data_IF_141890240710
#
_entry.id   IF_141890240710
#
_cell.length_a   1.000
_cell.length_b   1.000
_cell.length_c   1.000
_cell.angle_alpha   90.00
_cell.angle_beta   90.00
_cell.angle_gamma   90.00
#
_symmetry.space_group_name_H-M   'P 1'
#
loop_
_entity.id
_entity.type
_entity.pdbx_description
1 polymer ?
#
# COMPACT_ATOMS: atom_id res chain seq x y z
N UNK A 1 -4.24 17.63 3.79
CA UNK A 1 -4.95 18.42 4.00
C UNK A 1 -4.75 19.54 4.86
N UNK A 2 -5.02 20.61 4.27
CA UNK A 2 -4.35 22.04 5.22
C UNK A 2 -5.42 22.56 6.35
N UNK A 3 -4.82 22.95 7.54
CA UNK A 3 -5.50 23.07 8.37
C UNK A 3 -4.95 23.88 9.12
N UNK A 4 -6.29 24.41 10.22
CA UNK A 4 -5.96 25.80 10.84
C UNK A 4 -5.15 25.64 11.88
N UNK A 5 -4.87 24.35 12.81
CA UNK A 5 -4.37 24.41 13.96
C UNK A 5 -3.36 23.36 13.50
N UNK A 6 -1.98 23.96 13.76
CA UNK A 6 -0.81 23.47 13.37
C UNK A 6 -0.65 21.81 14.59
N UNK A 7 0.40 21.40 13.70
CA UNK A 7 0.24 19.71 14.06
C UNK A 7 1.68 19.93 14.65
N UNK A 8 2.62 19.76 15.67
CA UNK A 8 4.07 19.78 16.38
C UNK A 8 4.09 18.51 16.81
N UNK A 9 4.01 17.07 16.00
CA UNK A 9 4.11 15.79 16.27
C UNK A 9 3.56 14.91 15.42
N UNK A 10 4.23 13.93 15.64
CA UNK A 10 3.98 12.31 14.09
C UNK A 10 2.95 11.54 14.81
N UNK A 11 1.88 11.35 14.48
CA UNK A 11 0.69 10.66 15.23
C UNK A 11 0.72 9.27 14.83
N UNK A 12 1.03 8.49 15.16
CA UNK A 12 0.81 6.54 15.03
C UNK A 12 -0.07 6.08 15.44
N UNK A 13 -1.10 5.41 14.83
CA UNK A 13 -2.23 4.35 15.77
C UNK A 13 -2.16 3.17 15.64
N UNK A 14 -2.92 2.22 16.33
CA UNK A 14 -3.18 0.70 16.13
C UNK A 14 -4.22 0.70 16.42
N UNK A 15 -4.78 -0.93 15.49
CA UNK A 15 -6.29 -0.78 16.04
C UNK A 15 -7.43 -0.17 15.24
N UNK A 16 -8.36 0.19 16.23
CA UNK A 16 -9.55 1.09 15.42
C UNK A 16 -9.42 2.13 14.87
N UNK A 17 -9.59 2.32 13.71
CA UNK A 17 -11.07 1.70 13.02
C UNK A 17 -11.19 0.83 12.42
N UNK A 18 -9.80 -0.29 12.42
CA UNK A 18 -9.24 -1.34 11.85
C UNK A 18 -10.19 -3.22 12.75
N UNK A 19 -10.62 -3.58 11.93
CA UNK A 19 -11.25 -4.57 12.84
C UNK A 19 -9.85 -5.67 13.21
N UNK A 20 -10.05 -6.33 14.19
CA UNK A 20 -8.87 -7.15 14.98
C UNK A 20 -8.08 -7.97 14.32
N UNK A 21 -8.68 -8.59 13.04
CA UNK A 21 -8.40 -9.36 11.97
C UNK A 21 -7.39 -9.21 10.75
N UNK A 22 -7.39 -7.40 11.02
CA UNK A 22 -6.89 -6.61 9.69
C UNK A 22 -5.41 -5.87 10.54
N UNK A 23 -4.64 -6.38 10.32
CA UNK A 23 -3.13 -5.99 10.03
C UNK A 23 -2.90 -4.77 9.44
N UNK A 24 -2.73 -3.14 10.45
CA UNK A 24 -2.94 -2.10 9.78
C UNK A 24 -3.01 -1.03 11.39
N UNK A 25 -2.91 0.38 10.61
CA UNK A 25 -2.96 1.37 11.51
C UNK A 25 -2.91 2.75 11.04
N UNK A 26 -3.23 3.60 11.50
CA UNK A 26 -3.19 4.87 11.37
C UNK A 26 -1.86 5.78 11.60
N UNK A 27 -2.00 7.14 10.62
CA UNK A 27 -0.74 7.75 10.86
C UNK A 27 -1.11 9.64 10.30
N UNK A 28 -0.77 10.48 11.16
CA UNK A 28 -0.42 11.79 10.71
C UNK A 28 0.32 12.76 11.35
N UNK A 29 1.29 13.40 10.33
CA UNK A 29 2.32 14.14 10.60
C UNK A 29 2.26 15.57 9.76
N UNK A 30 3.05 16.53 9.95
CA UNK A 30 3.21 17.73 9.47
C UNK A 30 3.86 17.14 8.15
N UNK A 31 3.31 18.31 7.02
CA UNK A 31 4.60 18.17 5.92
C UNK A 31 4.91 19.74 6.10
N UNK A 32 4.07 20.55 5.99
CA UNK A 32 4.81 21.99 6.16
C UNK A 32 3.36 22.37 7.29
N UNK A 33 4.02 23.91 7.75
CA UNK A 33 3.53 24.52 8.91
C UNK A 33 1.38 24.67 9.16
N UNK A 34 1.37 24.65 7.74
CA UNK A 34 -0.51 24.30 7.43
C UNK A 34 -0.66 23.30 7.33
N UNK A 35 0.12 22.27 6.69
CA UNK A 35 0.27 20.69 5.58
C UNK A 35 0.31 20.07 6.56
N UNK A 36 -0.42 18.63 6.33
CA UNK A 36 -0.90 17.63 7.57
C UNK A 36 -1.14 16.65 6.08
N UNK A 37 -0.19 15.27 6.09
CA UNK A 37 -0.49 14.48 6.10
C UNK A 37 -1.15 13.28 6.67
N UNK A 38 -2.45 12.51 6.43
CA UNK A 38 -3.00 11.37 7.55
C UNK A 38 -3.28 10.10 6.30
N UNK A 39 -3.34 9.20 6.81
CA UNK A 39 -3.49 8.25 6.37
C UNK A 39 -3.86 6.78 7.13
N UNK A 40 -4.84 5.88 6.54
CA UNK A 40 -4.88 4.62 6.87
C UNK A 40 -4.21 3.45 6.12
N UNK A 41 -3.43 2.36 6.78
CA UNK A 41 -2.55 1.61 6.49
C UNK A 41 -3.39 0.28 6.68
N UNK A 42 -3.68 -0.54 5.43
CA UNK A 42 -4.65 -1.78 5.56
C UNK A 42 -3.51 -2.52 5.01
N UNK A 43 -3.58 -4.14 5.54
CA UNK A 43 -3.12 -5.27 5.10
C UNK A 43 -3.89 -6.07 4.07
N UNK A 44 -4.01 -6.12 2.79
CA UNK A 44 -5.09 -6.63 1.89
C UNK A 44 -4.84 -8.03 2.04
N UNK A 45 -5.07 -8.40 3.28
CA UNK A 45 -5.30 -10.02 4.09
C UNK A 45 -6.33 -10.51 4.72
N UNK A 46 -6.85 -8.98 4.93
CA UNK A 46 -8.43 -9.03 5.88
C UNK A 46 -9.35 -9.80 5.01
N UNK A 47 -10.30 -10.34 5.90
CA UNK A 47 -11.37 -11.69 5.83
C UNK A 47 -12.62 -11.06 5.35
N UNK A 48 -13.43 -9.90 5.96
CA UNK A 48 -14.13 -9.55 5.05
C UNK A 48 -14.42 -8.56 4.21
N UNK A 49 -15.32 -9.60 2.94
CA UNK A 49 -15.22 -9.01 1.88
C UNK A 49 -15.84 -7.23 1.64
N UNK A 50 -16.67 -6.95 2.47
CA UNK A 50 -17.33 -5.97 2.44
C UNK A 50 -16.63 -5.08 3.37
N UNK A 51 -15.82 -4.93 3.48
CA UNK A 51 -14.67 -4.30 4.59
C UNK A 51 -14.10 -3.08 3.43
N UNK A 52 -14.21 -1.70 3.53
CA UNK A 52 -14.51 -0.75 2.14
C UNK A 52 -13.30 0.35 3.24
N UNK A 53 -12.07 0.04 2.82
CA UNK A 53 -10.82 0.89 3.58
C UNK A 53 -11.22 2.50 3.26
N UNK A 54 -12.20 3.13 2.39
CA UNK A 54 -11.94 4.14 1.80
C UNK A 54 -13.13 4.68 3.02
N UNK A 55 -14.47 3.89 3.41
CA UNK A 55 -15.07 4.37 4.38
C UNK A 55 -14.39 4.24 5.61
N UNK A 56 -13.70 3.48 5.85
CA UNK A 56 -13.14 3.38 7.18
C UNK A 56 -12.06 4.50 7.66
N UNK A 57 -11.42 4.93 6.32
CA UNK A 57 -10.72 6.48 6.57
C UNK A 57 -11.65 7.56 6.89
N UNK A 58 -12.50 7.48 6.17
CA UNK A 58 -13.58 8.81 6.15
C UNK A 58 -13.76 8.54 7.93
N UNK A 59 -14.17 7.58 8.67
CA UNK A 59 -14.98 7.76 10.14
C UNK A 59 -13.55 7.84 10.80
N UNK A 60 -12.61 7.27 10.71
CA UNK A 60 -11.05 7.50 11.16
C UNK A 60 -11.17 8.91 11.43
N UNK A 61 -10.84 10.04 10.48
CA UNK A 61 -11.23 11.64 10.46
C UNK A 61 -12.09 12.19 11.85
N UNK A 62 -13.10 11.58 11.91
CA UNK A 62 -14.17 11.80 12.71
C UNK A 62 -13.82 11.32 14.17
N UNK A 63 -12.82 10.83 14.64
CA UNK A 63 -12.34 10.26 15.85
C UNK A 63 -11.65 11.88 16.63
N UNK A 64 -11.99 11.95 17.87
CA UNK A 64 -11.47 12.85 18.83
C UNK A 64 -9.75 13.63 18.55
N UNK A 65 -8.92 12.16 18.40
CA UNK A 65 -7.60 12.27 17.72
C UNK A 65 -7.23 13.61 17.10
N UNK A 66 -8.21 12.86 15.68
CA UNK A 66 -7.81 13.24 14.36
C UNK A 66 -8.81 14.81 13.98
N UNK A 67 -9.82 14.71 14.89
CA UNK A 67 -10.92 15.60 13.82
C UNK A 67 -10.92 17.14 14.34
N UNK A 68 -9.24 17.64 15.52
CA UNK A 68 -9.50 18.88 15.80
C UNK A 68 -8.57 19.37 14.82
N UNK A 69 -7.30 18.82 14.08
CA UNK A 69 -6.70 18.90 13.40
C UNK A 69 -7.23 19.44 12.09
N UNK A 70 -8.50 18.43 11.67
CA UNK A 70 -9.07 18.56 10.53
C UNK A 70 -9.97 19.16 9.73
N UNK A 71 -11.26 20.00 11.31
CA UNK A 71 -12.24 20.40 11.01
C UNK A 71 -12.05 21.92 10.47
N UNK A 72 -12.84 22.47 10.01
CA UNK A 72 -12.76 23.88 9.55
C UNK A 72 -11.07 23.95 8.63
N UNK A 73 -10.59 22.97 7.96
CA UNK A 73 -9.47 22.70 6.89
C UNK A 73 -9.89 22.30 5.71
N UNK A 74 -9.13 21.77 4.89
CA UNK A 74 -9.32 21.41 3.48
C UNK A 74 -8.70 20.08 3.41
N UNK A 75 -9.31 19.36 2.81
CA UNK A 75 -8.52 18.09 1.66
C UNK A 75 -8.09 18.85 0.21
N UNK A 76 -6.78 18.97 0.37
CA UNK A 76 -6.05 19.77 -0.75
C UNK A 76 -5.88 18.17 -2.03
N UNK A 77 -5.51 17.23 -1.41
CA UNK A 77 -4.97 15.84 -2.05
C UNK A 77 -5.28 14.70 -1.49
N UNK A 78 -5.71 13.67 -2.34
CA UNK A 78 -5.83 12.44 -1.75
C UNK A 78 -5.57 11.36 -2.68
N UNK A 79 -4.79 10.24 -2.28
CA UNK A 79 -4.76 9.23 -2.62
C UNK A 79 -4.82 7.50 -1.84
N UNK A 80 -4.83 6.86 -2.96
CA UNK A 80 -3.92 5.24 -2.25
C UNK A 80 -2.88 4.56 -3.02
N UNK A 81 -2.26 3.81 -2.65
CA UNK A 81 -0.89 3.15 -3.02
C UNK A 81 -1.01 1.64 -2.42
N UNK A 82 -0.84 0.61 -2.93
CA UNK A 82 -0.34 -0.95 -2.65
C UNK A 82 1.18 -0.52 -2.15
N UNK A 83 1.97 -1.41 -1.34
CA UNK A 83 2.95 -1.43 -0.59
C UNK A 83 3.52 -2.93 -0.84
N UNK A 84 4.49 -3.46 -1.12
CA UNK A 84 4.64 -4.66 -0.98
C UNK A 84 5.53 -4.89 0.97
N UNK A 85 4.73 -4.87 1.88
CA UNK A 85 5.21 -5.12 3.12
C UNK A 85 5.14 -6.79 3.83
N UNK A 86 5.39 -7.18 2.55
CA UNK A 86 5.67 -8.87 2.96
C UNK A 86 7.26 -9.28 3.51
N UNK A 87 8.21 -8.42 3.75
CA UNK A 87 9.45 -8.79 4.17
C UNK A 87 10.50 -9.15 3.48
N UNK A 88 11.30 -10.07 4.45
CA UNK A 88 12.68 -10.66 3.70
C UNK A 88 11.91 -12.22 2.39
N UNK A 89 10.92 -12.31 3.06
CA UNK A 89 10.56 -13.89 2.41
C UNK A 89 9.44 -13.03 1.11
N UNK A 90 9.31 -12.18 0.87
CA UNK A 90 8.86 -11.39 -0.18
C UNK A 90 9.31 -10.69 -1.38
N UNK A 91 10.72 -10.62 -0.66
CA UNK A 91 11.99 -10.06 -2.16
C UNK A 91 12.22 -10.81 -3.05
N UNK A 92 11.70 -10.37 -4.03
CA UNK A 92 12.02 -10.74 -5.34
C UNK A 92 13.63 -11.75 -5.59
N UNK A 93 13.69 -12.64 -6.18
CA UNK A 93 14.87 -13.36 -6.55
C UNK A 93 15.66 -12.89 -7.43
N UNK A 94 15.16 -12.48 -8.36
CA UNK A 94 15.10 -11.31 -9.74
C UNK A 94 15.28 -10.05 -9.27
N UNK A 95 16.20 -8.92 -8.96
CA UNK A 95 15.90 -7.79 -8.64
C UNK A 95 16.65 -7.35 -9.80
N UNK A 96 17.17 -7.34 -11.06
CA UNK A 96 17.68 -7.02 -11.89
C UNK A 96 17.29 -8.13 -13.32
N UNK A 97 17.87 -7.57 -14.56
CA UNK A 97 17.28 -8.17 -15.51
C UNK A 97 18.20 -6.99 -16.94
N UNK A 98 18.23 -8.17 -18.43
CA UNK A 98 18.96 -6.65 -19.34
C UNK A 98 18.23 -5.58 -19.00
N UNK A 99 18.81 -4.29 -18.85
CA UNK A 99 18.69 -3.13 -18.98
C UNK A 99 17.80 -2.73 -17.52
N UNK A 100 17.50 -3.64 -16.77
CA UNK A 100 16.79 -3.19 -15.85
C UNK A 100 17.20 -3.63 -14.32
N UNK A 101 17.23 -2.63 -13.40
CA UNK A 101 17.25 -2.91 -11.89
C UNK A 101 16.06 -2.37 -11.25
N UNK A 102 15.56 -3.51 -10.35
CA UNK A 102 14.31 -2.97 -9.42
C UNK A 102 14.89 -2.67 -8.06
N UNK A 103 14.42 -1.17 -7.51
CA UNK A 103 14.67 -0.92 -6.45
C UNK A 103 13.45 -0.44 -5.58
N UNK A 104 14.32 -0.05 -3.99
CA UNK A 104 13.04 0.49 -2.86
C UNK A 104 12.05 -0.50 -3.07
N UNK A 105 10.69 0.28 -2.49
CA UNK A 105 9.71 -0.85 -2.04
C UNK A 105 9.47 -1.75 -3.84
N UNK A 106 9.23 -1.20 -4.81
CA UNK A 106 9.34 -2.12 -5.85
C UNK A 106 9.97 -3.06 -5.83
N UNK A 107 10.76 -3.26 -4.55
CA UNK A 107 11.66 -4.51 -4.58
C UNK A 107 11.39 -5.22 -3.00
N UNK A 108 10.60 -5.16 -2.71
CA UNK A 108 10.21 -5.29 -1.19
C UNK A 108 10.75 -4.67 -0.43
N UNK A 109 11.93 -3.63 -0.28
CA UNK A 109 12.52 -3.33 0.50
C UNK A 109 11.97 -2.33 1.64
N UNK A 110 11.84 -2.65 2.49
CA UNK A 110 10.28 -2.42 3.13
C UNK A 110 11.12 -2.42 4.72
N UNK A 111 11.28 -1.64 6.02
CA UNK A 111 11.64 -1.97 7.53
C UNK A 111 9.88 -2.19 7.45
N UNK A 112 9.47 -3.10 7.98
CA UNK A 112 8.26 -3.09 8.46
C UNK A 112 7.68 -2.79 9.53
N UNK A 113 8.60 -3.15 10.50
CA UNK A 113 8.20 -3.23 12.22
C UNK A 113 8.64 -1.59 12.45
N UNK A 114 9.48 -1.05 11.66
CA UNK A 114 9.86 0.86 11.72
C UNK A 114 8.84 1.57 11.10
N UNK A 115 7.70 0.53 9.98
CA UNK A 115 7.01 1.44 9.17
C UNK A 115 7.45 2.42 8.43
N UNK A 116 8.76 1.91 7.54
CA UNK A 116 9.96 2.91 6.99
C UNK A 116 10.78 2.00 5.92
N UNK A 117 10.73 3.09 4.34
CA UNK A 117 10.88 2.60 3.07
C UNK A 117 12.62 3.53 2.92
N UNK A 118 12.43 4.35 3.20
CA UNK A 118 13.12 5.34 2.52
C UNK A 118 14.55 5.32 2.59
N UNK A 119 14.93 5.24 3.55
CA UNK A 119 16.52 4.51 3.95
C UNK A 119 16.98 3.88 3.07
N UNK A 120 16.18 2.32 3.01
CA UNK A 120 16.71 1.25 1.96
C UNK A 120 15.80 1.75 0.63
N UNK A 121 14.80 2.42 0.14
CA UNK A 121 14.82 3.04 -1.39
C UNK A 121 15.89 3.68 -1.77
N UNK A 122 16.35 4.61 -0.81
CA UNK A 122 18.01 5.56 -1.36
C UNK A 122 19.12 4.67 -1.47
N UNK A 123 19.11 3.76 -0.34
CA UNK A 123 20.22 2.75 -0.27
C UNK A 123 20.35 1.80 -1.80
N UNK A 124 19.20 1.20 -1.73
CA UNK A 124 19.00 0.27 -3.23
C UNK A 124 19.75 1.15 -4.15
N UNK A 125 19.22 2.15 -4.29
CA UNK A 125 19.27 2.92 -5.38
C UNK A 125 20.48 3.56 -5.56
N UNK A 126 21.04 3.98 -4.67
CA UNK A 126 22.53 4.54 -5.13
C UNK A 126 23.60 2.66 -5.41
N UNK A 127 22.95 1.94 -4.58
CA UNK A 127 23.76 0.43 -4.89
C UNK A 127 23.20 0.34 -6.92
N UNK A 128 22.17 0.27 -7.14
CA UNK A 128 21.62 0.48 -8.31
C UNK A 128 22.65 1.39 -9.32
N UNK A 129 22.57 2.81 -9.07
CA UNK A 129 23.11 3.04 -9.70
C UNK A 129 24.94 3.32 -10.17
N UNK A 130 25.13 2.36 -9.15
CA UNK A 130 26.98 2.47 -9.17
C UNK A 130 27.15 1.35 -9.89
N UNK A 131 26.18 0.12 -9.77
CA UNK A 131 26.02 -0.94 -10.74
C UNK A 131 25.86 -0.72 -12.42
N UNK A 132 24.65 0.08 -12.54
CA UNK A 132 24.46 0.34 -13.86
C UNK A 132 25.76 1.45 -14.21
N UNK A 133 26.54 2.42 -14.12
CA UNK A 133 27.71 3.62 -14.15
C UNK A 133 28.67 2.27 -14.61
N UNK A 134 29.13 1.31 -13.65
CA UNK A 134 30.29 -0.24 -14.35
C UNK A 134 29.79 -0.61 -15.72
N UNK A 135 28.31 -1.20 -15.85
CA UNK A 135 27.66 -1.87 -16.85
C UNK A 135 27.87 -0.78 -17.80
N UNK A 136 27.51 0.17 -17.98
CA UNK A 136 27.91 0.99 -18.75
C UNK A 136 29.06 1.60 -19.47
N UNK A 137 29.78 2.12 -18.94
CA UNK A 137 31.38 1.82 -18.96
C UNK A 137 31.86 0.82 -19.24
N UNK A 138 31.53 -0.50 -19.13
CA UNK A 138 32.10 -1.74 -19.84
C UNK A 138 30.97 -1.92 -21.27
N UNK A 139 29.77 -1.43 -21.21
CA UNK A 139 29.27 -1.22 -22.54
C UNK A 139 28.23 -2.67 -22.64
N UNK A 140 28.41 -3.64 -21.57
CA UNK A 140 27.14 -4.64 -20.57
C UNK A 140 26.35 -4.39 -19.98
N UNK A 141 25.03 -4.04 -20.31
CA UNK A 141 24.19 -3.77 -19.97
C UNK A 141 22.98 -4.77 -19.59
N UNK A 142 23.31 -6.40 -19.75
CA UNK A 142 22.71 -7.34 -19.88
C UNK A 142 22.58 -8.02 -18.12
N UNK A 143 21.67 -8.86 -18.16
CA UNK A 143 21.29 -9.57 -16.94
C UNK A 143 22.79 -9.80 -16.36
N UNK A 144 23.92 -10.60 -17.12
CA UNK A 144 25.38 -10.74 -16.41
C UNK A 144 26.03 -9.36 -15.92
N UNK A 145 25.97 -8.55 -16.87
CA UNK A 145 26.61 -6.61 -16.54
C UNK A 145 25.75 -6.21 -15.33
N UNK A 146 24.73 -6.64 -15.12
CA UNK A 146 23.78 -5.79 -13.87
C UNK A 146 23.54 -6.64 -12.91
N UNK A 147 24.25 -8.23 -12.75
CA UNK A 147 24.51 -8.97 -11.43
C UNK A 147 24.63 -8.64 -10.34
N UNK A 148 26.13 -7.32 -10.14
CA UNK A 148 26.75 -6.73 -9.52
C UNK A 148 25.75 -6.06 -8.42
N UNK A 149 24.69 -5.69 -8.83
CA UNK A 149 23.32 -4.77 -8.14
C UNK A 149 22.96 -6.12 -6.94
N UNK A 150 22.42 -7.23 -7.29
CA UNK A 150 21.61 -7.75 -6.00
C UNK A 150 22.83 -8.08 -5.20
N UNK A 151 24.02 -8.90 -5.69
CA UNK A 151 24.89 -8.64 -4.73
C UNK A 151 25.27 -7.65 -4.18
N UNK A 152 25.65 -6.84 -4.42
CA UNK A 152 25.78 -5.53 -3.76
C UNK A 152 24.74 -5.40 -2.40
N UNK A 153 23.45 -5.48 -3.25
CA UNK A 153 22.04 -5.45 -2.11
C UNK A 153 22.31 -7.01 -1.23
N UNK A 154 22.41 -8.02 -1.88
CA UNK A 154 22.62 -9.43 -0.85
C UNK A 154 23.52 -9.18 0.48
N UNK A 155 24.25 -8.00 0.50
CA UNK A 155 25.60 -7.89 1.22
C UNK A 155 25.60 -6.83 2.44
N UNK A 156 24.35 -5.68 1.49
CA UNK A 156 24.08 -4.71 2.43
C UNK A 156 23.54 -4.79 3.66
N UNK A 157 23.22 -4.02 4.22
CA UNK A 157 22.18 -4.05 6.32
C UNK A 157 20.66 -4.26 5.36
N UNK A 158 20.28 -3.70 4.27
CA UNK A 158 19.07 -3.91 3.74
C UNK A 158 18.63 -5.48 3.90
N UNK A 159 18.89 -5.92 3.66
CA UNK A 159 19.13 -7.56 3.67
C UNK A 159 19.01 -8.23 4.78
N UNK A 160 20.07 -7.93 5.47
CA UNK A 160 21.11 -8.12 7.24
C UNK A 160 19.95 -8.05 8.03
N UNK A 161 18.75 -6.33 7.93
CA UNK A 161 18.45 -6.30 8.59
C UNK A 161 17.11 -7.22 8.39
N UNK A 162 16.28 -6.83 7.12
CA UNK A 162 15.25 -7.50 6.76
C UNK A 162 15.09 -9.30 7.05
N UNK A 163 16.51 -10.19 7.54
CA UNK A 163 16.07 -11.12 7.50
C UNK A 163 16.16 -11.47 9.19
N UNK A 164 16.74 -9.83 10.03
CA UNK A 164 16.58 -9.97 11.85
C UNK A 164 15.11 -10.13 12.06
N UNK A 165 14.19 -9.29 11.27
CA UNK A 165 12.96 -9.15 11.31
C UNK A 165 11.81 -9.74 10.23
N UNK A 166 12.32 -10.96 9.77
CA UNK A 166 11.43 -11.95 9.06
C UNK A 166 9.98 -12.65 9.02
N UNK A 167 9.81 -12.71 10.40
CA UNK A 167 8.69 -13.25 10.66
C UNK A 167 7.89 -11.88 11.40
N UNK A 168 8.06 -11.06 11.33
CA UNK A 168 7.38 -10.00 12.05
C UNK A 168 6.38 -9.57 11.49
N UNK A 169 5.98 -9.56 10.18
CA UNK A 169 4.39 -9.22 9.44
C UNK A 169 3.88 -10.86 9.61
N UNK A 170 4.51 -11.85 9.23
CA UNK A 170 3.71 -13.37 9.75
C UNK A 170 3.28 -13.76 10.80
N UNK A 171 3.99 -13.26 11.59
CA UNK A 171 3.72 -13.17 13.41
C UNK A 171 2.10 -13.16 13.78
N UNK A 172 1.81 -12.16 13.24
CA UNK A 172 0.67 -10.73 13.18
C UNK A 172 -0.78 -11.54 12.59
N UNK A 173 -0.25 -12.62 11.66
CA UNK A 173 -1.60 -13.39 10.91
C UNK A 173 -2.08 -13.94 11.96
N UNK A 174 -2.13 -14.48 12.84
CA UNK A 174 -2.81 -14.85 14.12
C UNK A 174 -3.52 -13.99 15.19
N UNK A 175 -3.23 -12.87 15.18
CA UNK A 175 -4.05 -11.90 15.67
C UNK A 175 -3.00 -11.12 16.16
N UNK A 176 -3.25 -9.82 17.19
CA UNK A 176 -2.28 -8.79 17.47
C UNK A 176 -1.76 -9.63 18.92
N UNK A 177 -1.97 -9.78 19.90
CA UNK A 177 -1.54 -10.12 21.34
C UNK A 177 -0.68 -11.07 20.72
N UNK A 178 -0.83 -12.56 20.59
CA UNK A 178 -0.17 -13.52 19.70
C UNK A 178 0.85 -12.94 19.34
N UNK A 179 0.78 -11.70 18.10
CA UNK A 179 1.72 -11.17 17.11
C UNK A 179 2.93 -10.75 17.44
N UNK A 180 1.97 -10.30 18.94
CA UNK A 180 3.32 -8.64 19.71
C UNK A 180 4.22 -9.46 20.54
N UNK A 181 4.27 -10.78 21.27
CA UNK A 181 4.33 -11.82 21.77
C UNK A 181 5.82 -11.88 20.88
N UNK A 182 5.17 -12.47 19.83
CA UNK A 182 6.47 -13.33 18.62
C UNK A 182 7.55 -12.72 18.21
N UNK A 183 6.98 -11.32 17.88
CA UNK A 183 7.51 -10.14 17.28
C UNK A 183 8.81 -9.38 18.26
N UNK A 184 8.03 -9.47 19.52
CA UNK A 184 9.09 -9.34 20.39
C UNK A 184 10.19 -10.06 20.92
N UNK A 185 9.45 -11.42 21.42
CA UNK A 185 10.85 -12.47 21.02
C UNK A 185 11.76 -12.61 20.02
N UNK A 186 11.34 -12.23 18.46
CA UNK A 186 12.32 -12.19 17.57
C UNK A 186 13.07 -11.02 17.61
N UNK A 187 12.43 -9.67 18.20
CA UNK A 187 13.54 -8.44 18.03
C UNK A 187 14.38 -8.82 19.43
N UNK A 188 14.36 -9.02 20.19
CA UNK A 188 15.05 -9.76 21.87
C UNK A 188 16.40 -10.78 21.02
N UNK A 189 15.71 -11.43 20.61
CA UNK A 189 16.88 -12.66 19.72
C UNK A 189 17.71 -11.95 18.95
N UNK A 190 17.48 -11.00 18.04
CA UNK A 190 18.35 -10.89 17.00
C UNK A 190 17.81 -11.47 15.41
N UNK A 191 15.95 -12.10 15.98
CA UNK A 191 15.53 -12.72 14.60
C UNK A 191 16.45 -14.51 14.80
N UNK A 192 16.56 -14.77 15.91
CA UNK A 192 16.49 -16.32 15.93
C UNK A 192 15.70 -17.06 16.66
N UNK A 193 14.99 -16.43 16.90
CA UNK A 193 13.94 -17.14 17.18
C UNK A 193 12.33 -16.04 16.20
N UNK A 194 11.55 -17.01 16.29
CA UNK A 194 11.43 -18.89 15.65
C UNK A 194 12.38 -18.51 14.45
N UNK A 195 13.48 -19.60 14.18
CA UNK A 195 14.32 -19.88 13.51
C UNK A 195 13.67 -20.27 12.14
N UNK A 196 12.55 -20.94 11.67
CA UNK A 196 12.27 -21.25 10.51
C UNK A 196 10.87 -20.04 9.71
N UNK A 197 11.01 -20.61 8.97
CA UNK A 197 9.79 -19.04 8.22
C UNK A 197 8.58 -19.24 9.09
N UNK A 198 7.33 -18.70 9.25
CA UNK A 198 6.61 -18.91 9.85
C UNK A 198 5.17 -18.76 8.57
N UNK A 199 4.79 -20.26 8.66
CA UNK A 199 3.82 -20.40 7.02
C UNK A 199 2.25 -19.93 7.68
N UNK A 200 2.27 -18.92 6.64
CA UNK A 200 1.22 -17.67 6.25
C UNK A 200 0.32 -18.38 4.92
N UNK A 201 -0.64 -18.36 4.36
CA UNK A 201 -1.31 -18.09 3.23
C UNK A 201 -0.69 -16.90 2.42
N UNK A 202 -0.64 -16.81 1.08
CA UNK A 202 -0.54 -15.64 0.31
C UNK A 202 -1.99 -14.69 0.52
N UNK A 203 -1.47 -13.53 0.36
CA UNK A 203 -3.24 -12.70 0.73
C UNK A 203 -3.68 -12.55 -0.46
N UNK A 204 -3.46 -13.23 -1.94
CA UNK A 204 -4.21 -13.64 -2.97
C UNK A 204 -5.15 -14.86 -2.57
N UNK A 205 -4.60 -16.01 -1.50
CA UNK A 205 -5.25 -17.34 -1.64
C UNK A 205 -6.19 -16.72 -0.07
N UNK A 206 -6.63 -15.77 0.25
CA UNK A 206 -7.17 -15.80 1.93
C UNK A 206 -8.37 -15.59 1.74
N UNK A 207 -9.02 -16.48 2.11
CA UNK A 207 -10.85 -17.19 2.15
C UNK A 207 -11.41 -15.72 2.97
N UNK A 208 -12.11 -14.99 2.18
CA UNK A 208 -13.15 -14.05 2.14
C UNK A 208 -14.51 -14.79 2.37
N UNK A 209 -14.59 -13.94 3.45
CA UNK A 209 -16.45 -14.12 3.39
C UNK A 209 -17.21 -12.88 3.46
N UNK A 210 -18.27 -12.86 3.48
CA UNK A 210 -19.40 -11.49 3.50
C UNK A 210 -19.92 -11.43 4.94
N UNK A 211 -19.13 -10.06 5.13
CA UNK A 211 -19.07 -9.69 7.02
C UNK A 211 -19.92 -8.88 6.99
N UNK A 212 -20.10 -8.14 8.20
CA UNK A 212 -20.43 -6.63 7.93
C UNK A 212 -20.12 -5.07 7.43
N UNK A 213 -19.04 -5.96 6.60
CA UNK A 213 -18.14 -4.48 6.68
C UNK A 213 -17.24 -3.83 7.87
N UNK A 214 -16.94 -2.52 7.76
CA UNK A 214 -16.11 -1.92 8.66
C UNK A 214 -17.00 -0.48 8.95
N UNK A 215 -16.69 0.42 9.86
CA UNK A 215 -17.00 1.57 10.41
C UNK A 215 -17.27 2.46 9.19
N UNK A 216 -18.27 3.28 8.68
CA UNK A 216 -18.65 4.21 7.84
C UNK A 216 -19.23 5.05 8.04
N UNK A 217 -19.20 6.60 7.53
CA UNK A 217 -19.97 7.43 7.62
C UNK A 217 -20.47 8.09 6.27
N UNK A 218 -21.19 9.04 6.50
CA UNK A 218 -22.53 9.89 5.43
C UNK A 218 -21.04 10.89 5.26
N UNK A 219 -20.95 11.08 3.84
CA UNK A 219 -20.21 11.82 3.16
C UNK A 219 -20.60 13.15 2.97
N UNK A 220 -20.00 14.19 3.90
CA UNK A 220 -20.52 15.75 4.30
C UNK A 220 -19.85 16.77 3.68
N UNK A 221 -19.24 16.36 2.58
CA UNK A 221 -18.45 17.42 1.40
C UNK A 221 -17.83 18.13 1.94
N UNK A 222 -17.38 17.99 3.56
CA UNK A 222 -16.17 19.47 4.54
C UNK A 222 -15.15 18.55 5.02
N UNK A 223 -15.69 17.19 5.96
CA UNK A 223 -14.79 16.77 6.91
C UNK A 223 -14.81 14.93 6.07
N UNK A 224 -15.62 14.53 5.50
CA UNK A 224 -15.87 12.93 4.76
C UNK A 224 -16.39 13.40 3.47
N UNK A 225 -16.38 12.23 2.64
CA UNK A 225 -16.05 12.47 1.07
C UNK A 225 -16.45 11.34 0.35
N UNK A 226 -17.23 10.95 -0.05
CA UNK A 226 -17.14 9.79 -1.14
C UNK A 226 -16.16 9.60 -1.84
N UNK A 227 -16.18 8.41 -2.81
CA UNK A 227 -14.86 7.74 -3.33
C UNK A 227 -14.72 8.60 -4.49
N UNK A 228 -15.62 9.33 -5.27
CA UNK A 228 -15.78 10.13 -6.48
C UNK A 228 -15.22 11.28 -5.81
N UNK A 229 -15.56 12.41 -5.18
CA UNK A 229 -14.94 13.43 -4.50
C UNK A 229 -13.62 13.37 -4.48
N UNK A 230 -13.28 11.78 -3.30
CA UNK A 230 -11.89 12.13 -3.30
C UNK A 230 -10.92 11.82 -4.44
N UNK A 231 -11.62 11.00 -5.69
CA UNK A 231 -10.74 11.10 -6.63
C UNK A 231 -11.02 12.35 -7.46
N UNK A 232 -11.77 12.48 -7.44
CA UNK A 232 -11.39 14.58 -8.42
C UNK A 232 -10.56 15.24 -7.30
N UNK A 233 -9.64 14.78 -6.01
CA UNK A 233 -8.96 16.00 -5.60
C UNK A 233 -7.16 14.93 -5.95
N UNK A 234 -7.21 13.30 -6.63
CA UNK A 234 -6.19 12.80 -6.59
C UNK A 234 -5.37 13.62 -8.24
N UNK A 235 -6.25 14.50 -8.88
CA UNK A 235 -5.72 15.20 -10.01
C UNK A 235 -5.63 14.35 -11.53
N UNK A 236 -6.69 12.80 -11.08
CA UNK A 236 -7.07 12.33 -12.23
C UNK A 236 -7.03 12.82 -13.79
N UNK A 237 -6.08 12.46 -14.65
CA UNK A 237 -6.37 12.93 -15.89
C UNK A 237 -6.14 11.73 -16.79
N UNK A 238 -7.47 11.69 -17.76
CA UNK A 238 -8.03 10.34 -18.64
C UNK A 238 -8.20 11.09 -20.04
N UNK A 239 -8.16 9.97 -20.82
CA UNK A 239 -8.48 10.47 -22.03
C UNK A 239 -9.45 9.70 -22.69
N UNK A 240 -10.85 10.26 -23.17
CA UNK A 240 -12.02 9.71 -23.25
C UNK A 240 -12.03 8.64 -24.06
N UNK A 241 -10.97 8.75 -25.18
CA UNK A 241 -10.91 7.79 -26.48
C UNK A 241 -9.94 6.55 -25.93
N UNK A 242 -9.14 6.70 -24.76
CA UNK A 242 -8.17 5.70 -24.64
C UNK A 242 -9.00 4.42 -23.97
N UNK A 243 -8.10 3.29 -24.30
CA UNK A 243 -8.53 1.89 -24.17
C UNK A 243 -8.10 1.92 -22.73
N UNK A 244 -9.38 1.10 -22.10
CA UNK A 244 -8.91 0.77 -20.93
C UNK A 244 -7.97 -0.44 -20.26
N UNK A 245 -6.84 0.47 -19.00
CA UNK A 245 -5.84 -0.18 -18.91
C UNK A 245 -6.40 -1.35 -17.76
N UNK A 246 -8.02 -1.39 -17.04
CA UNK A 246 -8.42 -2.21 -16.67
C UNK A 246 -8.66 -3.92 -17.28
N UNK A 247 -8.37 -4.56 -17.16
CA UNK A 247 -9.02 -6.05 -17.78
C UNK A 247 -9.59 -6.89 -16.72
N UNK A 248 -10.71 -6.89 -17.10
CA UNK A 248 -11.89 -7.64 -15.90
C UNK A 248 -12.33 -8.53 -16.96
N UNK A 249 -12.57 -9.32 -16.43
CA UNK A 249 -13.51 -10.77 -17.49
C UNK A 249 -14.80 -10.56 -17.27
N UNK A 250 -15.46 -10.87 -18.04
CA UNK A 250 -16.59 -10.36 -18.87
C UNK A 250 -17.72 -11.09 -17.74
N UNK A 251 -17.25 -12.24 -17.17
CA UNK A 251 -18.43 -12.98 -16.02
C UNK A 251 -17.89 -12.85 -15.01
N UNK A 252 -17.67 -11.60 -14.06
CA UNK A 252 -17.95 -11.72 -12.58
C UNK A 252 -18.67 -12.03 -11.42
N UNK A 253 -18.19 -12.86 -10.63
CA UNK A 253 -19.33 -13.39 -9.68
C UNK A 253 -20.03 -12.52 -8.64
N UNK A 254 -21.48 -12.08 -8.48
CA UNK A 254 -21.88 -11.25 -8.15
C UNK A 254 -21.12 -11.23 -6.61
N UNK A 255 -20.63 -11.83 -6.00
CA UNK A 255 -19.46 -12.08 -4.66
C UNK A 255 -18.01 -11.35 -5.20
N UNK A 256 -17.68 -11.55 -5.93
CA UNK A 256 -16.43 -11.15 -6.54
C UNK A 256 -16.76 -9.62 -7.15
N UNK A 257 -17.91 -9.52 -7.43
CA UNK A 257 -18.41 -8.05 -8.10
C UNK A 257 -18.33 -7.18 -6.35
N UNK A 258 -18.67 -7.69 -5.48
CA UNK A 258 -18.69 -7.01 -4.45
C UNK A 258 -17.45 -6.56 -3.34
N UNK A 259 -16.62 -7.39 -3.68
CA UNK A 259 -15.32 -7.59 -2.92
C UNK A 259 -14.47 -6.49 -3.64
N UNK A 260 -14.65 -6.40 -5.17
CA UNK A 260 -14.01 -5.30 -6.00
C UNK A 260 -14.44 -3.78 -5.66
N UNK A 261 -15.67 -3.66 -5.39
CA UNK A 261 -16.81 -2.76 -5.06
C UNK A 261 -16.15 -2.29 -3.77
N UNK A 262 -16.01 -2.84 -2.79
CA UNK A 262 -15.82 -2.52 -1.27
C UNK A 262 -13.89 -2.29 -1.10
N UNK A 263 -13.42 -3.35 -2.09
CA UNK A 263 -11.65 -3.37 -1.95
C UNK A 263 -11.36 -1.88 -2.53
N UNK A 264 -11.70 -1.35 -3.95
CA UNK A 264 -11.42 -0.23 -4.80
C UNK A 264 -11.38 0.93 -3.75
N UNK A 265 -10.91 1.66 -3.64
CA UNK A 265 -10.64 2.95 -2.89
C UNK A 265 -11.74 4.35 -3.87
N UNK A 266 -11.43 3.87 -4.89
CA UNK A 266 -11.79 5.41 -6.13
C UNK A 266 -12.97 5.28 -6.64
N UNK A 267 -13.67 3.90 -6.50
CA UNK A 267 -15.22 3.80 -7.05
C UNK A 267 -14.82 3.58 -8.55
N UNK A 268 -13.68 2.62 -8.61
CA UNK A 268 -13.57 2.24 -9.86
C UNK A 268 -15.13 0.68 -10.42
N UNK A 269 -14.93 0.49 -9.61
CA UNK A 269 -16.00 -1.16 -9.77
C UNK A 269 -17.21 -0.31 -9.20
N UNK A 270 -18.85 -0.87 -9.76
CA UNK A 270 -19.82 -0.33 -9.10
C UNK A 270 -20.67 -1.93 -9.43
N UNK A 271 -21.57 -2.05 -8.70
CA UNK A 271 -22.30 -3.12 -8.92
C UNK A 271 -23.65 -2.91 -8.98
N UNK A 272 -24.24 -2.93 -10.70
CA UNK A 272 -25.51 -2.67 -11.32
C UNK A 272 -26.17 -3.83 -11.27
N UNK A 273 -27.30 -3.72 -10.40
CA UNK A 273 -28.22 -5.41 -10.13
C UNK A 273 -26.78 -6.72 -10.47
N UNK A 274 -27.30 -7.09 -11.30
CA UNK A 274 -25.68 -8.04 -11.67
C UNK A 274 -24.93 -8.45 -12.55
N UNK A 275 -24.51 -7.22 -13.10
CA UNK A 275 -23.71 -6.65 -13.59
C UNK A 275 -22.51 -5.54 -13.06
N UNK A 276 -20.95 -5.93 -12.93
CA UNK A 276 -20.13 -5.33 -12.89
C UNK A 276 -19.91 -3.86 -13.67
N UNK A 277 -19.80 -2.94 -13.38
CA UNK A 277 -19.73 -1.28 -14.12
C UNK A 277 -17.98 -1.33 -13.66
N UNK A 278 -17.29 -1.27 -14.60
CA UNK A 278 -15.99 -0.79 -14.46
C UNK A 278 -15.81 0.80 -15.42
N UNK A 279 -15.91 1.74 -14.57
CA UNK A 279 -15.30 3.13 -14.36
C UNK A 279 -13.60 3.52 -14.55
N UNK A 280 -13.06 2.47 -15.62
CA UNK A 280 -11.49 3.08 -15.70
C UNK A 280 -11.34 4.24 -15.35
N UNK A 281 -11.84 5.38 -16.24
CA UNK A 281 -11.14 6.79 -15.34
C UNK A 281 -10.98 7.10 -14.03
N UNK A 282 -11.92 6.74 -13.13
CA UNK A 282 -11.58 6.86 -11.94
C UNK A 282 -10.77 6.15 -11.06
N UNK A 283 -9.75 5.18 -11.87
CA UNK A 283 -8.69 4.39 -11.40
C UNK A 283 -7.26 5.55 -10.93
N UNK A 284 -6.98 5.24 -10.03
CA UNK A 284 -5.46 6.47 -9.66
C UNK A 284 -4.48 5.61 -9.48
N UNK A 285 -4.49 4.19 -10.36
CA UNK A 285 -3.11 3.28 -10.32
C UNK A 285 -2.87 2.72 -9.08
N UNK A 286 -3.88 2.61 -7.67
CA UNK A 286 -3.42 2.17 -6.21
C UNK A 286 -2.90 0.47 -6.07
N UNK A 287 -3.50 0.02 -7.08
CA UNK A 287 -3.26 -1.74 -7.20
C UNK A 287 -3.70 -2.26 -6.09
N UNK A 288 -4.50 -1.97 -4.99
CA UNK A 288 -5.38 -2.48 -4.71
C UNK A 288 -5.83 -3.84 -4.85
N UNK A 289 -6.72 -3.92 -5.89
CA UNK A 289 -7.52 -5.29 -6.46
C UNK A 289 -6.93 -6.17 -7.32
N UNK A 290 -5.32 -6.06 -7.45
CA UNK A 290 -4.74 -7.19 -7.96
C UNK A 290 -4.23 -8.00 -7.31
N UNK A 291 -4.41 -7.72 -5.78
CA UNK A 291 -4.69 -8.95 -4.91
C UNK A 291 -5.53 -10.36 -5.46
N UNK A 292 -6.41 -9.78 -6.12
CA UNK A 292 -7.40 -10.56 -6.88
C UNK A 292 -7.23 -11.07 -8.08
N UNK A 293 -5.83 -11.26 -8.33
CA UNK A 293 -5.78 -11.87 -9.71
C UNK A 293 -5.50 -10.54 -10.62
N UNK A 294 -4.28 -10.43 -11.44
CA UNK A 294 -4.04 -9.13 -12.43
C UNK A 294 -5.06 -8.48 -13.34
N UNK A 295 -5.10 -7.55 -12.34
CA UNK A 295 -6.36 -6.30 -13.83
C UNK A 295 -6.01 -5.48 -14.50
N UNK A 296 -4.61 -5.10 -14.53
CA UNK A 296 -3.55 -4.20 -14.38
C UNK A 296 -2.80 -3.77 -15.75
N UNK A 297 -3.22 -3.42 -16.53
CA UNK A 297 -2.21 -2.74 -17.68
C UNK A 297 -1.08 -1.36 -17.69
N UNK A 298 -0.36 -1.72 -18.70
CA UNK A 298 0.40 -0.56 -18.42
C UNK A 298 -0.21 0.64 -19.00
N UNK A 299 -0.76 1.73 -18.10
CA UNK A 299 -1.71 3.18 -18.80
C UNK A 299 -0.91 3.96 -19.94
N UNK A 300 -1.34 4.41 -20.54
CA UNK A 300 -1.14 5.28 -21.48
C UNK A 300 -0.01 6.07 -20.89
N UNK A 301 0.79 6.85 -20.90
CA UNK A 301 2.06 8.12 -20.36
C UNK A 301 1.01 9.10 -20.60
N UNK A 302 1.42 9.65 -19.41
CA UNK A 302 0.39 11.48 -19.21
C UNK A 302 -0.78 11.36 -18.45
N UNK A 303 -1.24 9.83 -18.24
CA UNK A 303 -2.50 9.68 -17.71
C UNK A 303 -2.45 9.10 -16.63
N UNK A 304 -3.40 9.13 -15.55
CA UNK A 304 -3.36 8.44 -14.05
C UNK A 304 -3.54 10.05 -13.28
N UNK A 305 -3.43 9.76 -12.06
CA UNK A 305 -3.24 10.41 -10.84
C UNK A 305 -2.16 11.43 -11.00
N UNK A 306 -2.34 13.27 -10.72
CA UNK A 306 -1.07 14.00 -10.85
C UNK A 306 -1.05 14.81 -9.56
N UNK A 307 -0.79 13.64 -8.50
CA UNK A 307 -0.07 14.32 -7.49
C UNK A 307 0.85 15.85 -7.18
N UNK A 308 0.42 16.15 -6.47
CA UNK A 308 1.31 17.86 -6.32
C UNK A 308 2.20 17.72 -4.72
N UNK A 309 1.57 17.85 -4.16
CA UNK A 309 1.80 17.71 -2.70
C UNK A 309 2.04 16.34 -1.63
N UNK A 310 2.22 15.17 -2.47
CA UNK A 310 2.03 14.43 -1.08
C UNK A 310 3.23 13.36 -2.16
#
# INVERSE_FOLDING_TARGET
WETKVPLDRVIHTLGWPLPRDAFGGSFMYPLDENLVALGLVVGLDYRDARFDVHNVLQCMKLHPLFRPYLEGGEMVEWGAKTIPEGGYYSVPERRHGSGVCVVGDAAGYVDVPSLKGIHYAMHSGILAARAIFRALKAGDVSEAGLRSYTESVDSSYIMKDLRRTRNVRLAFKNGFLGGAIRAGLMTVSGGVIPGGKISVPKDADEERMLGGGGPGSKPDGKLTFSKVDAVYKAGNQTRDDGPSHLVVRENVSPEAAELYTHMCPAGVYEQDDDELRVNAPNCIDCKATDVLGPRWTAREGGTGPAYRRM
#
